data_IF_474551898989
#
_entry.id   IF_474551898989
#
_cell.length_a   1.000
_cell.length_b   1.000
_cell.length_c   1.000
_cell.angle_alpha   90.00
_cell.angle_beta   90.00
_cell.angle_gamma   90.00
#
_symmetry.space_group_name_H-M   'P 1'
#
loop_
_entity.id
_entity.type
_entity.pdbx_description
1 polymer ?
#
# COMPACT_ATOMS: atom_id res chain seq x y z
N UNK A 1 -44.41 57.80 73.23
CA UNK A 1 -45.00 56.77 74.23
C UNK A 1 -45.10 55.83 73.60
N UNK A 2 -44.65 54.86 74.89
CA UNK A 2 -44.99 53.51 75.22
C UNK A 2 -45.71 52.65 74.00
N UNK A 3 -45.75 51.18 74.21
CA UNK A 3 -45.08 50.34 74.73
C UNK A 3 -44.69 48.99 74.10
N UNK A 4 -43.96 47.94 74.23
CA UNK A 4 -44.29 46.75 74.66
C UNK A 4 -45.03 45.41 73.62
N UNK A 5 -44.02 44.77 73.67
CA UNK A 5 -43.64 43.41 73.75
C UNK A 5 -44.10 42.55 73.53
N UNK A 6 -43.37 41.48 73.57
CA UNK A 6 -43.83 39.84 73.80
C UNK A 6 -42.34 39.05 73.23
N UNK A 7 -42.04 38.23 73.46
CA UNK A 7 -41.29 37.18 74.18
C UNK A 7 -41.71 36.08 73.44
N UNK A 8 -41.24 34.51 73.03
CA UNK A 8 -40.38 33.84 71.72
C UNK A 8 -40.85 32.83 71.27
N UNK A 9 -41.13 32.54 70.14
CA UNK A 9 -41.29 30.70 70.21
C UNK A 9 -40.21 30.46 69.13
N UNK A 10 -39.58 29.54 70.16
CA UNK A 10 -38.73 28.09 69.33
C UNK A 10 -39.13 28.01 68.13
N UNK A 11 -37.98 27.71 67.31
CA UNK A 11 -37.26 27.65 66.13
C UNK A 11 -36.62 26.01 66.47
N UNK A 12 -37.41 25.17 65.88
CA UNK A 12 -36.71 23.63 65.63
C UNK A 12 -35.32 23.64 64.89
N UNK A 13 -34.53 23.63 65.20
CA UNK A 13 -33.35 22.96 63.92
C UNK A 13 -33.88 21.98 63.66
N UNK A 14 -33.77 21.86 61.96
CA UNK A 14 -33.86 20.78 61.47
C UNK A 14 -32.66 20.95 60.91
N UNK A 15 -31.49 19.56 61.43
CA UNK A 15 -30.53 18.67 61.03
C UNK A 15 -30.78 18.53 59.83
N UNK A 16 -30.33 18.78 58.55
CA UNK A 16 -30.55 18.36 57.59
C UNK A 16 -29.23 17.55 57.21
N UNK A 17 -28.66 16.22 57.81
CA UNK A 17 -27.96 15.64 57.44
C UNK A 17 -27.39 15.37 55.93
N UNK A 18 -26.75 16.55 55.38
CA UNK A 18 -26.34 16.36 53.97
C UNK A 18 -25.15 15.23 53.87
N UNK A 19 -26.04 13.51 53.41
CA UNK A 19 -24.33 12.86 53.62
C UNK A 19 -24.14 12.99 51.61
N UNK A 20 -22.64 13.19 52.38
CA UNK A 20 -21.58 13.47 50.98
C UNK A 20 -21.48 11.95 50.35
N UNK A 21 -21.80 11.77 49.45
CA UNK A 21 -21.42 10.45 48.41
C UNK A 21 -19.92 10.62 48.08
N UNK A 22 -18.93 9.94 48.34
CA UNK A 22 -17.47 9.95 48.26
C UNK A 22 -17.95 9.24 46.93
N UNK A 23 -17.66 9.86 45.96
CA UNK A 23 -17.29 9.21 44.66
C UNK A 23 -15.88 8.84 44.46
N UNK A 24 -15.43 7.70 45.12
CA UNK A 24 -14.12 6.97 44.69
C UNK A 24 -14.27 6.78 42.93
N UNK A 25 -13.79 7.75 42.82
CA UNK A 25 -13.38 7.31 41.00
C UNK A 25 -11.61 6.49 41.03
N UNK A 26 -12.33 5.23 40.63
CA UNK A 26 -11.52 4.42 40.67
C UNK A 26 -10.66 4.55 39.24
N UNK A 27 -9.61 5.22 39.38
CA UNK A 27 -8.70 5.58 38.03
C UNK A 27 -8.04 3.98 37.72
N UNK A 28 -8.52 3.00 37.09
CA UNK A 28 -8.04 2.01 36.38
C UNK A 28 -6.83 2.67 35.58
N UNK A 29 -5.79 2.65 36.18
CA UNK A 29 -4.62 2.80 35.19
C UNK A 29 -4.03 1.51 34.79
N UNK A 30 -4.89 1.03 33.58
CA UNK A 30 -4.13 -0.04 32.97
C UNK A 30 -2.64 0.24 32.56
N UNK A 31 -1.34 0.10 33.10
CA UNK A 31 -0.15 -0.07 32.37
C UNK A 31 -0.19 -0.81 31.76
N UNK A 32 -0.70 -0.35 30.36
CA UNK A 32 -0.25 -0.85 28.93
C UNK A 32 1.19 -0.47 29.17
N UNK A 33 1.71 -1.68 29.62
CA UNK A 33 3.78 -1.44 29.23
C UNK A 33 3.56 -0.63 27.79
N UNK A 34 4.08 0.45 28.14
CA UNK A 34 4.66 1.29 26.46
C UNK A 34 5.86 0.68 26.14
N UNK A 35 5.74 -0.29 25.48
CA UNK A 35 6.80 -0.98 24.78
C UNK A 35 7.01 -0.05 23.97
N UNK A 36 8.52 0.75 24.29
CA UNK A 36 8.91 1.72 23.27
C UNK A 36 8.78 1.34 22.07
N UNK A 37 7.87 1.89 20.95
CA UNK A 37 7.90 1.77 19.61
C UNK A 37 8.87 1.93 18.93
N UNK A 38 9.94 0.95 18.73
CA UNK A 38 11.44 1.63 18.04
C UNK A 38 11.29 1.36 16.31
N UNK A 39 11.51 2.51 15.34
CA UNK A 39 12.02 2.96 13.87
C UNK A 39 13.01 2.76 14.01
N UNK A 40 14.02 1.69 13.42
CA UNK A 40 15.05 1.72 13.53
C UNK A 40 15.44 1.86 11.62
N UNK A 41 16.28 2.65 11.43
CA UNK A 41 17.16 2.52 9.68
C UNK A 41 17.59 1.50 9.62
N UNK A 42 17.69 0.74 8.84
CA UNK A 42 18.71 -0.67 8.42
C UNK A 42 19.47 -0.74 7.32
N UNK A 43 19.06 0.83 6.07
CA UNK A 43 19.72 1.55 5.14
C UNK A 43 19.18 2.53 4.71
N UNK A 44 20.34 3.47 4.56
CA UNK A 44 20.48 4.85 3.99
C UNK A 44 21.17 4.79 2.55
N UNK A 45 20.58 4.95 1.67
CA UNK A 45 20.90 5.32 -0.13
C UNK A 45 22.11 5.97 0.11
N UNK A 46 23.10 6.05 -0.62
CA UNK A 46 24.00 7.34 -0.85
C UNK A 46 24.13 7.85 -2.43
N UNK A 47 23.00 6.77 -3.56
CA UNK A 47 22.64 7.98 -4.76
C UNK A 47 23.48 6.69 -5.57
N UNK A 48 24.43 7.25 -6.31
CA UNK A 48 25.85 6.23 -7.16
C UNK A 48 26.60 5.86 -6.07
N UNK A 49 27.26 4.24 -6.31
CA UNK A 49 26.79 3.74 -7.21
C UNK A 49 25.42 2.67 -6.31
N UNK A 50 24.97 2.89 -5.30
CA UNK A 50 23.87 1.97 -4.75
C UNK A 50 22.49 2.46 -5.19
N UNK A 51 22.08 2.76 -5.05
CA UNK A 51 20.30 3.65 -5.10
C UNK A 51 19.96 4.33 -4.84
N UNK A 52 18.94 5.49 -5.35
CA UNK A 52 18.05 6.80 -4.62
C UNK A 52 16.88 6.72 -5.02
N UNK A 53 16.08 7.30 -3.97
CA UNK A 53 14.54 7.35 -3.75
C UNK A 53 13.89 5.80 -4.00
N UNK A 54 14.08 4.46 -2.97
CA UNK A 54 13.54 3.81 -2.67
C UNK A 54 11.74 3.56 -2.31
N UNK A 55 10.84 3.43 -4.05
CA UNK A 55 9.56 4.06 -3.77
C UNK A 55 8.53 2.46 -4.03
N UNK A 56 9.21 1.65 -3.96
CA UNK A 56 8.32 0.27 -4.02
C UNK A 56 8.86 -0.67 -2.48
N UNK A 57 7.44 -1.16 -2.37
CA UNK A 57 7.67 -1.89 -1.66
C UNK A 57 8.82 -3.02 -1.47
N UNK A 58 8.83 -3.81 -0.37
CA UNK A 58 9.86 -4.82 -0.88
C UNK A 58 9.00 -6.12 -0.67
N UNK A 59 10.22 -7.19 -0.69
CA UNK A 59 10.12 -8.60 -1.47
C UNK A 59 10.46 -9.12 0.55
N UNK A 60 10.11 -10.12 1.23
CA UNK A 60 10.76 -10.25 2.62
C UNK A 60 11.13 -11.60 2.34
N UNK A 61 12.05 -12.29 1.56
CA UNK A 61 12.46 -13.95 1.65
C UNK A 61 11.99 -14.80 2.89
N UNK A 62 12.28 -16.16 3.12
CA UNK A 62 12.11 -16.60 3.72
C UNK A 62 12.94 -16.69 4.87
N UNK A 63 14.53 -16.43 4.29
CA UNK A 63 15.44 -16.29 5.25
C UNK A 63 15.62 -14.76 5.66
N UNK A 64 14.68 -14.34 5.76
CA UNK A 64 14.75 -12.64 6.29
C UNK A 64 15.50 -11.51 5.21
N UNK A 65 15.99 -11.74 4.12
CA UNK A 65 16.80 -10.76 3.22
C UNK A 65 14.93 -10.20 2.68
N UNK A 66 15.70 -8.50 2.37
CA UNK A 66 14.67 -7.66 1.99
C UNK A 66 15.12 -7.38 0.48
N UNK A 67 14.26 -7.63 -0.80
CA UNK A 67 14.59 -7.20 -1.96
C UNK A 67 13.85 -5.74 -2.13
N UNK A 68 14.15 -4.85 -3.15
CA UNK A 68 13.48 -3.77 -3.23
C UNK A 68 14.35 -2.98 -4.85
N UNK A 69 13.68 -2.15 -5.06
CA UNK A 69 13.82 -1.23 -5.91
C UNK A 69 14.34 0.28 -5.74
N UNK A 70 15.41 1.13 -6.53
CA UNK A 70 15.41 2.43 -6.18
C UNK A 70 14.81 3.32 -7.65
N UNK A 71 14.16 3.81 -7.55
CA UNK A 71 14.03 4.62 -9.24
C UNK A 71 15.23 5.42 -9.91
N UNK A 72 15.96 5.89 -8.40
CA UNK A 72 17.27 6.14 -8.89
C UNK A 72 18.51 5.65 -8.42
N UNK A 73 19.91 6.46 -8.72
CA UNK A 73 20.83 5.79 -8.59
C UNK A 73 21.21 4.67 -9.13
N UNK A 74 22.27 3.63 -8.59
CA UNK A 74 22.53 2.46 -9.28
C UNK A 74 24.29 2.92 -9.87
N UNK A 75 24.65 1.92 -10.67
CA UNK A 75 25.70 2.62 -11.59
C UNK A 75 25.48 3.64 -12.74
N UNK A 76 24.44 3.88 -13.18
CA UNK A 76 24.07 5.06 -13.97
C UNK A 76 23.42 5.97 -13.80
N UNK A 77 22.78 5.99 -12.55
CA UNK A 77 21.81 6.59 -11.95
C UNK A 77 20.12 6.37 -13.32
N UNK A 78 20.01 5.68 -13.05
CA UNK A 78 18.77 5.53 -13.71
C UNK A 78 18.16 4.10 -13.02
N UNK A 79 18.20 3.86 -11.61
CA UNK A 79 17.87 3.15 -10.69
C UNK A 79 18.67 1.50 -10.69
N UNK A 80 17.69 0.77 -9.75
CA UNK A 80 18.76 -0.41 -9.13
C UNK A 80 17.52 -1.33 -8.60
N UNK A 81 17.61 -2.07 -8.73
CA UNK A 81 17.40 -3.63 -8.01
C UNK A 81 18.76 -4.10 -6.58
N UNK A 82 18.03 -4.21 -5.22
CA UNK A 82 19.44 -4.09 -4.59
C UNK A 82 18.41 -5.73 -3.19
N UNK A 83 19.07 -6.12 -2.71
CA UNK A 83 19.05 -7.03 -1.69
C UNK A 83 19.69 -6.63 -0.49
N UNK A 84 18.60 -6.22 0.54
CA UNK A 84 19.34 -6.71 1.99
C UNK A 84 19.64 -7.81 2.96
N UNK A 85 20.94 -8.21 3.66
CA UNK A 85 20.83 -9.23 4.06
C UNK A 85 21.15 -9.16 5.55
N UNK A 86 20.19 -9.40 6.65
CA UNK A 86 20.32 -9.32 8.06
C UNK A 86 21.93 -10.09 8.23
N UNK A 87 22.90 -9.30 8.74
CA UNK A 87 23.97 -9.89 9.60
C UNK A 87 23.96 -10.66 10.68
N UNK A 88 24.85 -11.70 11.09
CA UNK A 88 24.78 -12.46 11.95
C UNK A 88 25.08 -11.82 13.90
N UNK A 89 26.11 -10.71 13.23
CA UNK A 89 26.43 -10.39 14.60
C UNK A 89 25.33 -8.60 14.56
N UNK A 90 24.30 -8.72 14.21
CA UNK A 90 23.35 -7.45 13.95
C UNK A 90 24.06 -6.54 12.86
N UNK A 91 22.81 -5.88 12.49
CA UNK A 91 23.18 -5.03 11.21
C UNK A 91 22.36 -5.03 9.79
N UNK A 92 22.71 -4.76 8.90
CA UNK A 92 22.34 -5.42 7.54
C UNK A 92 23.49 -5.06 6.24
N UNK A 93 23.59 -5.71 5.67
CA UNK A 93 24.80 -5.64 4.69
C UNK A 93 23.41 -5.28 3.16
N UNK A 94 23.71 -4.10 2.64
CA UNK A 94 23.12 -3.92 1.11
C UNK A 94 23.65 -4.17 -0.06
N UNK A 95 23.37 -5.03 -1.06
CA UNK A 95 24.25 -5.50 -2.22
C UNK A 95 23.41 -5.24 -3.15
N UNK A 96 23.43 -4.97 -4.39
CA UNK A 96 23.12 -3.46 -5.74
C UNK A 96 23.04 -5.07 -6.50
N UNK A 97 21.54 -5.71 -7.26
CA UNK A 97 21.65 -6.56 -7.88
C UNK A 97 22.23 -6.39 -8.74
N UNK A 98 21.40 -5.64 -9.34
CA UNK A 98 21.58 -5.15 -10.65
C UNK A 98 20.97 -3.22 -11.17
N UNK A 99 21.78 -2.74 -12.03
CA UNK A 99 21.57 -1.31 -12.12
C UNK A 99 21.27 -1.10 -13.57
N UNK A 100 19.86 -0.67 -13.50
CA UNK A 100 19.35 -0.05 -14.64
C UNK A 100 20.09 1.07 -15.67
N UNK A 101 20.17 1.02 -16.84
CA UNK A 101 20.78 1.72 -17.96
C UNK A 101 20.00 2.30 -19.00
N UNK A 102 20.11 2.82 -19.95
CA UNK A 102 19.64 3.49 -21.37
C UNK A 102 19.29 2.46 -22.39
N UNK A 103 20.03 1.06 -21.68
CA UNK A 103 19.72 0.05 -22.83
C UNK A 103 18.12 -0.82 -22.86
N UNK A 104 18.30 -2.11 -23.59
CA UNK A 104 16.82 -2.38 -23.58
C UNK A 104 16.19 -2.79 -22.49
N UNK A 105 16.82 -2.82 -21.12
CA UNK A 105 16.51 -3.18 -20.05
C UNK A 105 15.36 -1.77 -19.32
N UNK A 106 14.90 -1.15 -20.11
CA UNK A 106 14.60 0.19 -19.39
C UNK A 106 15.19 0.68 -17.75
N UNK A 107 14.46 1.70 -17.69
CA UNK A 107 15.28 2.72 -16.15
C UNK A 107 13.64 3.12 -15.47
N UNK A 108 14.22 3.56 -14.61
CA UNK A 108 12.71 3.85 -13.21
C UNK A 108 12.15 2.35 -12.87
N UNK A 109 12.64 1.46 -12.20
CA UNK A 109 12.09 0.61 -11.78
C UNK A 109 11.12 1.40 -10.35
N UNK A 110 9.75 1.80 -10.94
CA UNK A 110 9.03 2.10 -9.79
C UNK A 110 8.15 0.85 -9.10
N UNK A 111 8.41 -0.44 -9.41
CA UNK A 111 7.39 -1.56 -9.01
C UNK A 111 7.95 -2.16 -8.14
N UNK A 112 7.34 -2.91 -7.17
CA UNK A 112 7.66 -4.14 -6.48
C UNK A 112 8.44 -4.92 -6.90
N UNK A 113 9.40 -5.63 -6.62
CA UNK A 113 9.98 -7.44 -7.26
C UNK A 113 9.13 -8.63 -6.27
N UNK A 114 8.81 -9.28 -7.34
CA UNK A 114 8.24 -10.46 -6.69
C UNK A 114 9.10 -11.70 -7.41
N UNK A 115 8.90 -12.94 -6.83
CA UNK A 115 9.81 -14.00 -6.81
C UNK A 115 9.28 -15.00 -6.72
N UNK A 116 9.76 -16.17 -7.82
CA UNK A 116 9.45 -17.77 -8.47
C UNK A 116 10.13 -18.57 -7.20
N UNK A 117 9.46 -19.64 -7.36
CA UNK A 117 10.01 -21.08 -6.34
C UNK A 117 11.73 -20.71 -6.65
N UNK A 118 11.91 -20.81 -8.15
CA UNK A 118 13.36 -21.12 -8.38
C UNK A 118 14.11 -19.64 -7.83
N UNK A 119 13.59 -18.80 -7.18
CA UNK A 119 14.45 -17.98 -7.07
C UNK A 119 14.57 -16.68 -7.84
N UNK A 120 13.92 -16.38 -8.97
CA UNK A 120 13.81 -15.12 -9.87
C UNK A 120 13.47 -14.54 -9.35
N UNK A 121 13.59 -13.00 -10.19
CA UNK A 121 12.88 -11.71 -9.52
C UNK A 121 12.24 -11.59 -11.10
N UNK A 122 11.20 -11.04 -10.51
CA UNK A 122 10.43 -10.53 -11.65
C UNK A 122 10.10 -8.97 -11.06
N UNK A 123 9.84 -7.82 -11.83
CA UNK A 123 9.17 -6.50 -11.55
C UNK A 123 9.03 -5.60 -13.21
N UNK A 124 8.62 -4.36 -13.38
CA UNK A 124 8.82 -3.69 -14.57
C UNK A 124 9.35 -2.24 -14.21
N UNK A 125 9.37 -1.78 -15.43
CA UNK A 125 10.25 -0.72 -15.57
C UNK A 125 9.70 0.61 -16.41
N UNK A 126 9.52 1.62 -15.62
CA UNK A 126 8.44 2.75 -16.17
C UNK A 126 8.86 3.05 -17.37
N UNK A 127 10.30 3.47 -17.94
CA UNK A 127 10.61 3.56 -19.46
C UNK A 127 11.68 2.86 -20.13
N UNK A 128 12.02 2.53 -20.99
CA UNK A 128 12.86 1.60 -22.08
C UNK A 128 12.06 0.50 -22.57
N UNK A 129 12.53 -0.77 -22.67
CA UNK A 129 12.17 -1.66 -23.33
C UNK A 129 12.74 -1.40 -24.71
N UNK A 130 12.27 -2.19 -25.93
CA UNK A 130 11.79 -2.03 -27.33
C UNK A 130 11.42 -0.87 -27.87
N UNK A 131 10.33 -0.40 -27.13
CA UNK A 131 9.51 0.92 -27.65
C UNK A 131 9.42 2.02 -27.08
N UNK A 132 10.32 1.84 -25.78
CA UNK A 132 10.12 3.02 -24.65
C UNK A 132 8.83 3.50 -24.32
N UNK A 133 7.95 2.56 -23.84
CA UNK A 133 6.69 2.77 -23.53
C UNK A 133 7.04 1.52 -22.14
N UNK A 134 8.03 0.91 -21.60
CA UNK A 134 8.38 0.51 -20.29
C UNK A 134 8.36 -1.41 -20.60
N UNK A 135 8.85 -2.03 -19.41
CA UNK A 135 8.81 -3.34 -20.10
C UNK A 135 8.75 -3.99 -18.85
N UNK A 136 8.51 -5.38 -18.88
CA UNK A 136 8.59 -6.43 -17.45
C UNK A 136 9.66 -7.07 -17.90
N UNK A 137 10.77 -7.48 -16.72
CA UNK A 137 11.84 -7.96 -16.73
C UNK A 137 12.12 -9.12 -15.49
N UNK A 138 13.00 -10.11 -16.05
CA UNK A 138 13.29 -10.83 -15.07
C UNK A 138 14.58 -11.10 -14.78
N UNK A 139 14.94 -11.19 -13.43
CA UNK A 139 16.32 -11.39 -13.23
C UNK A 139 16.83 -12.75 -12.55
N UNK A 140 17.50 -13.57 -13.30
CA UNK A 140 18.13 -15.09 -12.99
C UNK A 140 19.52 -14.82 -11.90
N UNK A 141 19.56 -15.62 -11.12
CA UNK A 141 20.93 -16.01 -10.77
C UNK A 141 21.71 -17.13 -10.83
N UNK A 142 22.65 -16.91 -11.34
CA UNK A 142 24.01 -18.13 -11.63
C UNK A 142 24.02 -18.90 -10.05
N UNK A 143 23.70 -20.04 -9.81
CA UNK A 143 23.69 -20.55 -8.54
C UNK A 143 25.13 -20.69 -8.11
N UNK A 144 25.75 -20.93 -9.07
CA UNK A 144 27.73 -21.03 -8.95
C UNK A 144 28.79 -19.40 -8.73
N UNK A 145 28.59 -18.93 -9.51
CA UNK A 145 29.19 -17.54 -9.59
C UNK A 145 28.43 -16.65 -8.78
N UNK A 146 26.73 -16.09 -8.02
CA UNK A 146 26.08 -15.67 -7.69
C UNK A 146 25.80 -14.86 -8.09
N UNK A 147 26.36 -14.31 -9.78
CA UNK A 147 25.86 -13.11 -10.58
C UNK A 147 24.37 -13.39 -11.10
N UNK A 148 23.81 -12.29 -10.68
CA UNK A 148 22.42 -11.57 -11.55
C UNK A 148 22.54 -11.47 -12.74
N UNK A 149 21.98 -12.02 -13.61
CA UNK A 149 21.86 -11.19 -15.37
C UNK A 149 19.90 -10.57 -15.38
N UNK A 150 19.78 -9.70 -15.98
CA UNK A 150 18.61 -9.68 -16.77
C UNK A 150 18.05 -9.54 -18.01
N UNK A 151 16.60 -9.98 -17.85
CA UNK A 151 16.53 -10.49 -19.76
C UNK A 151 15.48 -9.70 -19.17
N UNK A 152 14.96 -8.91 -20.26
CA UNK A 152 13.47 -8.65 -20.43
C UNK A 152 12.55 -9.46 -21.35
N UNK A 153 11.50 -9.43 -20.20
CA UNK A 153 10.69 -10.90 -20.84
C UNK A 153 9.63 -10.29 -22.05
N UNK A 154 9.16 -8.67 -21.52
CA UNK A 154 8.10 -8.02 -22.43
C UNK A 154 7.99 -6.91 -22.48
N UNK A 155 8.05 -6.20 -23.61
CA UNK A 155 7.96 -4.63 -23.92
C UNK A 155 6.59 -3.82 -24.36
N UNK A 156 6.52 -2.83 -23.60
CA UNK A 156 5.00 -2.56 -24.07
C UNK A 156 5.23 -1.56 -25.02
N UNK A 157 4.06 -2.05 -26.23
CA UNK A 157 4.15 -0.57 -27.20
C UNK A 157 3.76 0.59 -27.55
N UNK A 158 2.62 0.55 -26.34
CA UNK A 158 1.67 1.59 -26.17
C UNK A 158 0.78 1.97 -26.88
N UNK A 159 0.48 2.89 -27.00
CA UNK A 159 -1.26 2.90 -27.73
C UNK A 159 -0.66 3.45 -29.64
N UNK A 160 -1.66 2.43 -30.35
CA UNK A 160 -3.52 1.59 -29.35
C UNK A 160 -2.94 0.45 -29.32
N UNK A 161 -1.90 -0.45 -29.24
CA UNK A 161 -1.43 -2.02 -29.35
C UNK A 161 -1.81 -2.38 -27.97
N UNK A 162 -0.98 -2.39 -27.11
CA UNK A 162 -1.19 -2.68 -25.65
C UNK A 162 -0.96 -1.55 -24.86
N UNK A 163 -0.40 -1.51 -23.25
CA UNK A 163 -0.47 -0.41 -22.27
C UNK A 163 1.16 0.10 -22.33
N UNK A 164 1.19 1.12 -21.80
CA UNK A 164 2.77 1.79 -21.50
C UNK A 164 2.71 2.10 -20.15
N UNK A 165 3.77 2.46 -19.58
CA UNK A 165 4.27 3.07 -18.15
C UNK A 165 3.83 2.19 -16.76
N UNK A 166 4.07 0.74 -17.26
CA UNK A 166 3.88 0.07 -15.55
C UNK A 166 4.72 0.57 -14.60
N UNK A 167 3.60 1.05 -13.89
CA UNK A 167 4.39 1.83 -12.35
C UNK A 167 3.76 0.26 -11.32
N UNK A 168 2.91 -0.25 -11.51
CA UNK A 168 2.26 -1.40 -10.47
C UNK A 168 3.80 -2.70 -10.64
N UNK A 169 3.56 -3.12 -9.56
CA UNK A 169 3.70 -4.63 -8.70
C UNK A 169 3.06 -5.76 -9.89
N UNK A 170 3.60 -7.08 -9.99
CA UNK A 170 2.99 -7.93 -10.71
C UNK A 170 2.67 -9.13 -9.86
N UNK A 171 1.94 -9.92 -10.55
CA UNK A 171 0.71 -11.17 -9.42
C UNK A 171 1.59 -12.27 -10.08
N UNK A 172 1.71 -13.31 -9.69
CA UNK A 172 1.63 -14.37 -9.95
C UNK A 172 0.18 -15.17 -10.06
N UNK A 173 0.14 -16.35 -10.74
CA UNK A 173 -0.62 -17.39 -10.70
C UNK A 173 0.13 -18.66 -10.05
N UNK A 174 -1.07 -19.95 -10.09
CA UNK A 174 -0.08 -21.09 -9.73
C UNK A 174 0.77 -21.55 -11.14
N UNK A 175 -0.11 -21.59 -12.11
CA UNK A 175 0.50 -21.99 -13.59
C UNK A 175 1.95 -21.08 -13.90
N UNK A 176 2.27 -20.24 -13.00
CA UNK A 176 3.29 -19.40 -13.38
C UNK A 176 3.39 -18.24 -14.95
N UNK A 177 2.21 -17.94 -15.14
CA UNK A 177 1.99 -16.50 -14.80
C UNK A 177 1.78 -14.91 -14.55
N UNK A 178 2.37 -14.30 -15.40
CA UNK A 178 2.05 -13.54 -14.64
C UNK A 178 1.29 -12.07 -14.99
N UNK A 179 0.74 -11.40 -14.39
CA UNK A 179 -0.55 -10.56 -14.36
C UNK A 179 -0.47 -9.16 -14.01
N UNK A 180 -0.34 -7.91 -14.18
CA UNK A 180 -0.36 -6.59 -14.46
C UNK A 180 -1.36 -5.85 -14.96
N UNK A 181 -1.04 -4.28 -14.29
CA UNK A 181 -1.82 -2.95 -14.95
C UNK A 181 -0.81 -2.42 -15.21
N UNK A 182 -1.09 -1.23 -16.86
CA UNK A 182 -0.09 -0.43 -16.99
C UNK A 182 -1.41 0.83 -16.77
N UNK A 183 -1.01 1.89 -16.75
CA UNK A 183 -1.30 3.18 -16.26
C UNK A 183 -1.87 3.74 -17.48
N UNK A 184 -1.49 3.82 -18.74
CA UNK A 184 -1.81 4.64 -19.75
C UNK A 184 -1.65 3.73 -20.70
N UNK A 185 -1.82 4.26 -22.11
CA UNK A 185 -1.93 3.42 -23.33
C UNK A 185 -3.08 2.55 -23.20
N UNK A 186 -3.16 1.25 -24.05
CA UNK A 186 -3.69 0.49 -24.56
C UNK A 186 -4.37 1.16 -25.72
N UNK A 187 -6.21 0.39 -26.35
CA UNK A 187 -7.25 0.78 -27.31
C UNK A 187 -7.49 2.12 -27.12
N UNK A 188 -7.66 2.67 -25.70
CA UNK A 188 -8.36 3.94 -25.58
C UNK A 188 -7.23 5.04 -24.92
N UNK A 189 -6.31 4.67 -24.44
CA UNK A 189 -5.41 5.23 -23.89
C UNK A 189 -5.19 5.27 -22.23
N UNK A 190 -6.19 4.58 -21.62
CA UNK A 190 -6.73 4.67 -20.25
C UNK A 190 -5.73 3.86 -19.13
N UNK A 191 -4.65 2.90 -20.22
CA UNK A 191 -4.23 1.64 -18.90
C UNK A 191 -5.35 0.28 -19.65
N UNK A 192 -4.92 -0.24 -18.98
CA UNK A 192 -4.63 -2.22 -19.60
C UNK A 192 -4.77 -2.83 -18.06
N UNK A 193 -5.65 -3.73 -18.00
CA UNK A 193 -5.00 -5.56 -17.65
C UNK A 193 -4.69 -6.06 -18.25
N UNK A 194 -3.52 -6.85 -17.80
CA UNK A 194 -2.83 -7.75 -18.70
C UNK A 194 -2.17 -8.88 -18.30
N UNK A 195 -2.07 -10.31 -18.63
CA UNK A 195 -1.70 -11.30 -18.80
C UNK A 195 -0.33 -11.69 -18.91
N UNK A 196 0.95 -12.19 -18.87
CA UNK A 196 2.04 -12.93 -19.20
C UNK A 196 2.28 -13.90 -19.40
N UNK A 197 2.20 -14.91 -20.10
CA UNK A 197 2.47 -16.18 -20.05
C UNK A 197 3.17 -16.74 -20.65
N UNK A 198 4.41 -17.64 -20.63
CA UNK A 198 5.43 -18.46 -20.41
C UNK A 198 5.01 -19.41 -21.66
N UNK A 199 5.56 -18.95 -23.49
CA UNK A 199 5.35 -19.84 -24.41
C UNK A 199 5.57 -20.83 -24.56
N UNK A 200 6.48 -21.66 -23.85
CA UNK A 200 7.04 -23.11 -23.72
C UNK A 200 8.58 -23.18 -24.73
N UNK A 201 8.88 -21.90 -25.55
CA UNK A 201 10.12 -21.95 -26.55
C UNK A 201 11.17 -20.71 -25.62
N UNK A 202 10.39 -20.48 -24.24
CA UNK A 202 11.79 -19.81 -23.49
C UNK A 202 11.55 -17.89 -23.77
N UNK A 203 10.17 -17.82 -24.12
CA UNK A 203 9.91 -16.54 -24.78
C UNK A 203 8.26 -16.53 -23.72
N UNK A 204 7.96 -15.61 -23.75
CA UNK A 204 6.35 -14.58 -23.02
C UNK A 204 5.75 -14.76 -24.35
N UNK A 205 4.14 -14.58 -24.14
CA UNK A 205 3.06 -14.21 -24.38
C UNK A 205 2.17 -13.17 -23.60
N UNK A 206 2.01 -11.57 -24.32
CA UNK A 206 1.23 -11.31 -23.47
C UNK A 206 -0.53 -11.25 -24.03
N UNK A 207 -1.57 -10.81 -23.27
CA UNK A 207 -2.75 -10.51 -23.56
C UNK A 207 -3.07 -9.86 -22.58
N UNK A 208 -3.71 -8.63 -23.15
CA UNK A 208 -4.91 -7.67 -23.01
C UNK A 208 -5.92 -8.44 -22.21
N UNK A 209 -6.27 -8.53 -21.21
CA UNK A 209 -7.11 -8.72 -20.79
C UNK A 209 -8.57 -7.82 -20.51
N UNK A 210 -8.54 -6.37 -20.39
CA UNK A 210 -8.92 -5.77 -20.56
C UNK A 210 -8.90 -4.27 -20.29
N UNK A 211 -9.06 -3.45 -21.20
CA UNK A 211 -9.02 -1.93 -21.83
C UNK A 211 -9.53 -1.01 -20.91
N UNK A 212 -9.29 -0.30 -20.31
CA UNK A 212 -10.12 0.59 -19.71
C UNK A 212 -10.42 1.96 -20.18
N UNK A 213 -11.91 2.58 -20.22
CA UNK A 213 -13.08 3.31 -21.06
C UNK A 213 -13.23 4.44 -20.09
N UNK A 214 -11.98 5.84 -20.11
CA UNK A 214 -12.55 6.90 -19.45
C UNK A 214 -14.53 7.49 -19.42
N UNK A 215 -14.55 7.35 -20.46
CA UNK A 215 -16.06 7.81 -20.89
C UNK A 215 -17.29 6.87 -20.59
N UNK A 216 -16.87 5.69 -19.88
CA UNK A 216 -17.47 4.95 -19.36
C UNK A 216 -18.03 4.77 -17.77
N UNK A 217 -19.22 5.13 -17.33
CA UNK A 217 -19.16 5.49 -15.95
C UNK A 217 -19.20 4.47 -15.31
N UNK A 218 -19.24 2.70 -15.89
CA UNK A 218 -18.90 1.44 -15.59
C UNK A 218 -17.99 1.09 -15.47
N UNK A 219 -16.83 2.16 -16.04
CA UNK A 219 -15.35 1.49 -16.25
C UNK A 219 -14.87 2.65 -15.09
N UNK A 220 -13.49 2.25 -14.80
CA UNK A 220 -12.21 2.89 -14.25
C UNK A 220 -11.34 3.49 -15.69
N UNK A 221 -10.26 4.46 -15.28
CA UNK A 221 -9.34 5.09 -16.00
C UNK A 221 -7.75 5.48 -14.86
N UNK A 222 -6.56 4.57 -15.44
CA UNK A 222 -5.65 4.53 -14.57
C UNK A 222 -5.51 3.73 -13.60
N UNK A 223 -5.37 2.63 -14.15
CA UNK A 223 -5.25 1.49 -13.07
C UNK A 223 -4.04 1.62 -12.26
N UNK A 224 -3.91 1.82 -11.21
CA UNK A 224 -2.91 1.83 -10.13
C UNK A 224 -2.88 0.98 -9.14
N UNK A 225 -1.66 0.26 -8.70
CA UNK A 225 -1.15 -0.82 -7.70
C UNK A 225 -1.41 -2.02 -8.59
N UNK A 226 -0.76 -3.15 -7.50
CA UNK A 226 -0.52 -4.07 -8.12
C UNK A 226 -2.38 -4.93 -7.70
N UNK A 227 -2.37 -5.89 -8.66
CA UNK A 227 -3.72 -7.07 -8.98
C UNK A 227 -3.38 -7.77 -7.90
N UNK A 228 -4.57 -8.11 -6.84
CA UNK A 228 -4.50 -9.14 -6.33
C UNK A 228 -5.72 -10.47 -6.23
N UNK A 229 -5.30 -11.92 -6.76
CA UNK A 229 -5.52 -12.68 -6.83
C UNK A 229 -6.97 -13.35 -6.01
N UNK A 230 -7.63 -13.96 -6.09
CA UNK A 230 -8.13 -14.80 -5.01
C UNK A 230 -7.64 -16.36 -5.81
N UNK A 231 -8.80 -17.08 -5.02
CA UNK A 231 -8.01 -18.77 -5.28
C UNK A 231 -8.92 -19.00 -6.34
N UNK A 232 -9.78 -19.02 -6.72
CA UNK A 232 -10.48 -19.03 -8.06
C UNK A 232 -9.86 -18.19 -9.00
N UNK A 233 -9.02 -17.63 -9.23
CA UNK A 233 -8.35 -16.85 -9.93
C UNK A 233 -8.88 -15.32 -10.76
N UNK A 234 -9.71 -15.14 -10.07
CA UNK A 234 -10.39 -13.85 -10.13
C UNK A 234 -9.73 -12.81 -10.05
N UNK A 235 -8.98 -11.51 -10.45
CA UNK A 235 -7.66 -10.14 -10.51
C UNK A 235 -8.95 -9.03 -9.81
N UNK A 236 -8.46 -8.35 -8.72
CA UNK A 236 -9.12 -7.10 -8.12
C UNK A 236 -8.05 -6.45 -8.41
N UNK A 237 -8.34 -4.94 -8.54
CA UNK A 237 -7.59 -3.82 -8.75
C UNK A 237 -8.12 -2.18 -8.74
N UNK A 238 -7.40 -1.48 -8.86
CA UNK A 238 -8.39 -0.19 -8.32
C UNK A 238 -7.83 1.24 -9.75
N UNK A 239 -8.65 1.84 -10.38
CA UNK A 239 -8.31 3.19 -10.83
C UNK A 239 -8.28 4.50 -10.23
N UNK A 240 -7.25 5.08 -10.83
CA UNK A 240 -6.93 6.64 -10.28
C UNK A 240 -8.30 7.69 -10.56
N UNK A 241 -8.82 7.35 -11.23
CA UNK A 241 -10.18 8.04 -11.79
C UNK A 241 -11.07 7.29 -12.34
N UNK A 242 -12.20 7.89 -13.17
CA UNK A 242 -13.29 7.12 -13.85
C UNK A 242 -14.26 6.45 -12.60
N UNK A 243 -15.20 5.84 -13.14
CA UNK A 243 -16.61 5.62 -12.55
C UNK A 243 -17.84 6.27 -12.76
N UNK A 244 -18.82 6.56 -11.84
CA UNK A 244 -19.90 7.25 -11.95
C UNK A 244 -19.47 8.85 -11.50
N UNK A 245 -18.96 9.01 -10.80
CA UNK A 245 -17.90 10.65 -10.50
C UNK A 245 -16.70 10.93 -10.79
N UNK A 246 -16.31 10.36 -11.47
CA UNK A 246 -14.92 9.85 -11.93
C UNK A 246 -13.40 10.47 -10.87
N UNK A 247 -14.17 9.82 -9.26
CA UNK A 247 -13.08 9.93 -8.64
C UNK A 247 -12.15 8.13 -8.29
N UNK A 248 -12.48 7.22 -9.21
CA UNK A 248 -11.70 6.21 -9.00
C UNK A 248 -12.56 4.96 -8.48
N UNK A 249 -12.38 4.09 -8.70
CA UNK A 249 -12.89 2.90 -8.88
C UNK A 249 -12.88 1.49 -8.05
N UNK A 250 -12.95 0.42 -7.89
CA UNK A 250 -12.51 -1.40 -7.27
C UNK A 250 -13.21 -2.06 -8.32
N UNK A 251 -12.40 -2.29 -9.07
CA UNK A 251 -12.63 -3.33 -10.39
C UNK A 251 -12.41 -5.39 -10.10
N UNK A 252 -13.04 -5.85 -10.23
CA UNK A 252 -12.50 -7.34 -11.10
C UNK A 252 -12.66 -7.95 -12.68
N UNK A 253 -11.38 -8.51 -12.80
CA UNK A 253 -11.27 -9.02 -13.67
C UNK A 253 -11.44 -10.23 -13.74
N UNK A 254 -12.44 -11.26 -14.02
CA UNK A 254 -12.27 -12.49 -13.93
C UNK A 254 -12.57 -13.60 -15.15
N UNK A 255 -12.31 -14.93 -14.84
CA UNK A 255 -12.35 -15.68 -16.81
C UNK A 255 -13.67 -16.24 -16.35
N UNK A 256 -14.40 -15.43 -17.46
CA UNK A 256 -15.52 -16.48 -18.67
C UNK A 256 -15.89 -17.43 -18.66
N UNK A 257 -15.20 -18.29 -18.28
CA UNK A 257 -15.13 -19.95 -18.88
C UNK A 257 -14.92 -20.57 -20.08
N UNK A 258 -14.56 -19.09 -20.99
CA UNK A 258 -14.79 -19.63 -22.72
C UNK A 258 -13.29 -18.99 -23.07
N UNK A 259 -12.81 -18.92 -22.25
CA UNK A 259 -11.29 -18.91 -22.77
C UNK A 259 -10.83 -16.86 -22.88
N UNK A 260 -11.69 -16.34 -22.68
CA UNK A 260 -11.72 -15.09 -22.45
C UNK A 260 -11.99 -14.42 -20.66
N UNK A 261 -11.76 -12.93 -20.40
CA UNK A 261 -12.27 -12.40 -19.21
C UNK A 261 -13.44 -11.41 -19.37
N UNK A 262 -13.48 -10.95 -17.98
CA UNK A 262 -14.26 -9.75 -18.11
C UNK A 262 -14.47 -9.31 -16.63
N UNK A 263 -14.28 -8.06 -17.09
CA UNK A 263 -14.23 -6.61 -16.14
C UNK A 263 -15.88 -6.51 -15.27
N UNK A 264 -15.72 -6.52 -14.31
CA UNK A 264 -16.79 -6.30 -13.16
C UNK A 264 -16.42 -4.91 -12.29
N UNK A 265 -17.22 -3.98 -12.58
CA UNK A 265 -17.34 -2.71 -11.28
C UNK A 265 -17.26 -3.55 -10.56
N UNK A 266 -16.83 -3.40 -9.21
CA UNK A 266 -17.60 -3.31 -7.70
C UNK A 266 -17.96 -2.32 -7.28
N UNK A 267 -17.04 -0.84 -7.07
CA UNK A 267 -17.44 -0.23 -6.36
C UNK A 267 -16.70 1.45 -7.01
N UNK A 268 -17.57 2.56 -7.36
CA UNK A 268 -16.94 3.34 -7.88
C UNK A 268 -16.98 4.85 -6.19
N UNK A 269 -15.67 5.58 -6.27
CA UNK A 269 -15.86 6.35 -5.41
C UNK A 269 -16.48 7.60 -5.70
N UNK A 270 -17.08 8.60 -4.93
CA UNK A 270 -17.76 9.36 -4.73
C UNK A 270 -17.57 10.07 -4.41
N UNK A 271 -16.38 10.60 -3.52
CA UNK A 271 -15.69 11.73 -3.00
C UNK A 271 -16.54 12.31 -1.51
N UNK A 272 -15.61 13.49 -1.40
CA UNK A 272 -16.34 13.60 -0.24
C UNK A 272 -16.13 13.35 1.31
N UNK A 273 -17.21 12.65 2.15
CA UNK A 273 -16.83 11.23 3.10
C UNK A 273 -16.78 9.96 2.44
N UNK A 274 -17.00 10.26 1.31
CA UNK A 274 -16.35 8.94 0.94
C UNK A 274 -14.97 9.12 0.37
N UNK A 275 -13.63 8.17 -0.25
CA UNK A 275 -12.52 8.00 -0.77
C UNK A 275 -12.70 8.48 -1.97
N UNK A 276 -11.17 8.85 -2.45
CA UNK A 276 -11.26 9.36 -3.88
C UNK A 276 -9.78 9.30 -3.79
N UNK A 277 -9.30 8.84 -5.35
CA UNK A 277 -8.07 8.50 -6.10
C UNK A 277 -7.08 7.53 -5.24
N UNK A 278 -7.83 6.19 -5.46
CA UNK A 278 -6.36 5.04 -5.28
C UNK A 278 -5.25 5.05 -5.46
N UNK A 279 -4.63 6.08 -5.49
CA UNK A 279 -3.21 5.79 -6.09
C UNK A 279 -2.08 5.27 -5.59
N UNK A 280 -1.45 3.85 -6.44
CA UNK A 280 -0.90 2.71 -6.27
C UNK A 280 -1.00 1.89 -4.72
N UNK A 281 -2.31 2.23 -4.67
CA UNK A 281 -2.86 1.28 -3.55
C UNK A 281 -2.90 -0.04 -3.59
N UNK A 282 -2.39 -0.79 -2.87
CA UNK A 282 -3.06 -2.53 -3.27
C UNK A 282 -3.74 -2.56 -2.94
N UNK A 283 -5.05 -3.40 -2.94
CA UNK A 283 -6.16 -3.86 -2.11
C UNK A 283 -5.21 -5.22 -1.10
N UNK A 284 -5.93 -5.27 0.02
CA UNK A 284 -5.45 -6.37 0.66
C UNK A 284 -6.44 -7.45 0.64
N UNK A 285 -6.73 -8.74 -0.24
CA UNK A 285 -7.52 -9.53 0.03
C UNK A 285 -7.59 -10.40 1.13
N UNK A 286 -8.87 -10.45 1.86
CA UNK A 286 -8.81 -11.19 3.24
C UNK A 286 -10.41 -12.23 3.30
N UNK A 287 -9.74 -13.26 2.98
CA UNK A 287 -10.93 -14.40 2.54
C UNK A 287 -11.96 -13.32 1.15
N UNK A 288 -12.96 -13.16 2.01
CA UNK A 288 -14.26 -12.15 0.72
C UNK A 288 -14.07 -10.99 0.89
N UNK A 289 -13.40 -10.45 1.54
CA UNK A 289 -13.33 -8.96 1.96
C UNK A 289 -11.52 -7.87 1.44
N UNK A 290 -11.78 -7.18 0.60
CA UNK A 290 -10.77 -6.60 0.23
C UNK A 290 -10.85 -4.71 1.11
N UNK A 291 -9.26 -4.55 1.32
CA UNK A 291 -9.31 -3.76 2.13
C UNK A 291 -8.57 -2.59 1.37
N UNK A 292 -8.30 -1.33 1.46
CA UNK A 292 -7.62 -0.39 0.10
C UNK A 292 -7.78 1.01 1.44
N UNK A 293 -6.91 1.85 0.32
CA UNK A 293 -6.62 3.30 1.12
C UNK A 293 -7.23 3.69 0.03
N UNK A 294 -7.62 5.41 0.22
CA UNK A 294 -7.38 6.26 -0.71
C UNK A 294 -6.55 7.57 -0.53
N UNK A 295 -6.45 8.12 -1.15
CA UNK A 295 -4.92 9.14 -1.19
C UNK A 295 -5.47 10.20 -0.70
N UNK A 296 -7.26 10.63 -0.69
CA UNK A 296 -7.94 11.53 -0.41
C UNK A 296 -9.41 11.45 -0.35
N UNK A 297 -10.21 12.50 0.07
CA UNK A 297 -11.74 11.82 0.47
C UNK A 297 -11.36 11.79 2.02
N UNK A 298 -12.74 11.70 2.28
CA UNK A 298 -12.92 11.19 3.79
C UNK A 298 -13.23 13.06 4.58
N UNK A 299 -14.03 13.12 5.85
CA UNK A 299 -14.05 14.51 6.66
C UNK A 299 -12.94 15.60 6.19
N UNK A 300 -11.52 15.42 6.35
CA UNK A 300 -10.81 16.28 6.45
C UNK A 300 -9.72 16.44 5.00
N UNK A 301 -10.88 15.69 3.70
CA UNK A 301 -9.97 15.47 2.50
C UNK A 301 -8.42 14.98 2.37
N UNK A 302 -8.08 13.76 3.35
CA UNK A 302 -6.68 13.23 3.83
C UNK A 302 -6.60 12.15 3.28
N UNK A 303 -7.60 11.49 2.82
CA UNK A 303 -7.73 10.00 2.59
C UNK A 303 -8.20 8.91 3.87
N UNK A 304 -9.01 7.94 3.36
CA UNK A 304 -9.18 7.42 3.73
C UNK A 304 -8.87 5.59 4.20
N UNK A 305 -9.15 4.56 5.01
CA UNK A 305 -8.97 2.92 4.58
C UNK A 305 -10.55 2.55 4.69
N UNK A 306 -10.60 1.51 3.94
CA UNK A 306 -12.15 1.39 3.98
C UNK A 306 -11.82 -0.19 3.36
N UNK A 307 -13.37 -1.14 3.70
CA UNK A 307 -13.25 -2.20 3.48
C UNK A 307 -14.80 -2.45 2.54
N UNK A 308 -14.03 -3.65 1.51
CA UNK A 308 -15.28 -3.78 0.57
C UNK A 308 -15.56 -4.82 0.50
N UNK A 309 -17.00 -5.58 1.12
CA UNK A 309 -17.89 -6.97 1.36
C UNK A 309 -19.05 -6.93 0.24
N UNK A 310 -19.11 -8.30 -0.58
CA UNK A 310 -20.16 -8.27 -1.16
C UNK A 310 -21.43 -8.87 -0.24
N UNK A 311 -22.56 -8.17 -0.24
CA UNK A 311 -23.61 -8.29 0.29
C UNK A 311 -24.72 -9.29 -0.41
N UNK A 312 -24.90 -10.50 0.24
CA UNK A 312 -25.69 -11.48 -1.07
C UNK A 312 -26.81 -11.28 -1.04
N UNK A 313 -27.50 -10.74 0.35
CA UNK A 313 -28.73 -10.00 0.50
C UNK A 313 -29.41 -9.02 -0.38
N UNK A 314 -28.07 -7.98 -0.69
CA UNK A 314 -28.29 -6.98 -2.06
C UNK A 314 -27.95 -7.22 -3.07
N UNK A 315 -27.14 -8.18 -3.31
CA UNK A 315 -26.70 -8.66 -4.35
C UNK A 315 -25.65 -7.43 -5.15
N UNK A 316 -24.95 -7.18 -4.37
CA UNK A 316 -24.04 -5.88 -4.65
C UNK A 316 -22.80 -6.08 -3.46
N UNK A 317 -21.99 -5.27 -3.87
CA UNK A 317 -20.77 -4.62 -3.42
C UNK A 317 -21.06 -3.50 -2.14
N UNK A 318 -20.34 -3.41 -1.14
CA UNK A 318 -20.76 -2.49 -0.23
C UNK A 318 -19.51 -2.13 0.03
N UNK A 319 -19.38 -1.01 0.49
CA UNK A 319 -18.09 -0.19 1.15
C UNK A 319 -18.42 0.33 2.63
N UNK A 320 -17.49 0.23 3.29
CA UNK A 320 -17.74 0.99 4.49
C UNK A 320 -16.09 1.59 4.77
N UNK A 321 -16.26 3.34 4.79
CA UNK A 321 -14.94 3.51 5.40
C UNK A 321 -14.89 3.38 7.10
N UNK A 322 -13.20 2.37 7.27
CA UNK A 322 -13.17 2.37 8.66
C UNK A 322 -12.39 3.26 9.24
N UNK A 323 -11.76 3.81 8.77
CA UNK A 323 -11.15 5.37 8.98
C UNK A 323 -11.01 6.43 8.16
N UNK A 324 -10.80 7.76 8.52
CA UNK A 324 -10.73 8.83 7.60
C UNK A 324 -9.39 9.43 8.48
N UNK A 325 -8.56 9.59 8.10
CA UNK A 325 -6.89 10.45 8.30
C UNK A 325 -7.76 11.93 8.94
N UNK A 326 -7.10 12.42 9.46
CA UNK A 326 -7.05 13.61 9.85
C UNK A 326 -6.18 14.69 9.67
N UNK A 327 -5.02 14.34 8.98
CA UNK A 327 -3.93 15.00 8.72
C UNK A 327 -2.93 14.92 10.02
N UNK A 328 -1.79 15.98 10.17
CA UNK A 328 -0.81 16.44 11.02
C UNK A 328 -0.26 15.10 11.59
N UNK A 329 -0.02 14.69 12.85
CA UNK A 329 0.57 13.62 13.76
C UNK A 329 -0.07 12.40 12.79
N UNK A 330 -1.33 12.06 13.00
CA UNK A 330 -1.69 10.99 12.62
C UNK A 330 -1.64 10.74 10.65
N UNK A 331 -1.32 11.77 10.25
CA UNK A 331 -1.01 11.47 8.74
C UNK A 331 -2.23 11.73 8.23
N UNK A 332 -1.72 12.19 6.67
CA UNK A 332 -2.36 12.26 5.23
C UNK A 332 -2.02 10.87 4.42
N UNK A 333 -2.68 11.38 3.28
CA UNK A 333 -2.47 10.73 2.03
C UNK A 333 -1.84 9.44 1.78
N UNK A 334 -2.61 8.60 2.57
CA UNK A 334 -2.28 7.32 2.13
C UNK A 334 -1.99 6.68 0.68
N UNK A 335 -0.45 6.61 0.18
CA UNK A 335 -0.15 6.27 -0.76
C UNK A 335 -0.22 4.71 -1.45
N UNK A 336 -0.14 3.39 -0.27
CA UNK A 336 0.22 2.37 -0.26
C UNK A 336 -1.10 1.47 0.15
N UNK A 337 -0.89 0.36 -0.18
CA UNK A 337 -1.80 -1.02 0.03
C UNK A 337 -1.41 -1.39 1.45
N UNK A 338 -2.41 -2.20 2.45
CA UNK A 338 -2.13 -2.20 3.69
C UNK A 338 -1.68 -3.77 3.87
N UNK A 339 -0.63 -4.38 5.22
CA UNK A 339 -0.99 -5.36 5.21
C UNK A 339 -1.53 -5.69 6.51
N UNK A 340 -1.98 -6.64 6.77
CA UNK A 340 -2.79 -7.43 8.82
C UNK A 340 -1.84 -8.02 9.44
N UNK A 341 -2.47 -8.31 10.37
CA UNK A 341 -1.78 -9.27 11.32
C UNK A 341 -2.99 -10.53 11.37
N UNK A 342 -2.81 -11.29 12.15
CA UNK A 342 -3.54 -12.48 12.37
C UNK A 342 -5.22 -12.10 13.05
N UNK A 343 -4.60 -10.93 14.42
CA UNK A 343 -5.89 -10.64 14.82
C UNK A 343 -7.40 -9.68 13.62
N UNK A 344 -6.40 -9.10 12.86
CA UNK A 344 -7.32 -8.37 11.88
C UNK A 344 -6.65 -7.03 12.05
N UNK A 345 -5.38 -6.61 12.96
CA UNK A 345 -5.06 -5.46 12.88
C UNK A 345 -4.97 -4.47 11.20
N UNK A 346 -4.67 -4.01 10.76
CA UNK A 346 -4.36 -3.41 9.53
C UNK A 346 -3.07 -2.70 9.91
N UNK A 347 -2.18 -2.63 9.24
CA UNK A 347 -0.96 -1.50 9.12
C UNK A 347 -0.92 -0.76 7.47
N UNK A 348 -0.37 0.42 7.61
CA UNK A 348 0.01 1.18 6.41
C UNK A 348 1.12 2.47 6.34
N UNK A 349 1.00 3.16 6.08
CA UNK A 349 2.02 4.21 5.65
C UNK A 349 1.37 5.26 5.30
N UNK A 350 1.23 6.69 6.06
CA UNK A 350 1.02 7.76 5.03
C UNK A 350 2.19 8.44 4.31
N UNK A 351 1.70 9.18 3.28
CA UNK A 351 2.98 10.57 2.91
C UNK A 351 3.11 11.87 3.25
N UNK A 352 2.48 12.66 4.30
CA UNK A 352 2.18 13.56 4.67
C UNK A 352 1.62 13.13 6.26
N UNK A 353 2.81 14.04 6.98
CA UNK A 353 2.42 14.08 8.78
C UNK A 353 2.55 15.59 9.31
N UNK A 354 3.13 15.78 10.06
CA UNK A 354 3.33 17.40 10.95
C UNK A 354 4.24 17.68 9.67
N UNK A 355 3.54 19.34 9.36
CA UNK A 355 4.27 20.19 8.63
C UNK A 355 4.45 19.67 6.91
N UNK A 356 3.61 18.94 6.82
CA UNK A 356 3.33 18.24 5.20
C UNK A 356 5.06 17.74 4.77
N UNK A 357 5.67 17.00 6.17
CA UNK A 357 6.96 16.36 5.84
C UNK A 357 6.70 14.83 6.69
N UNK A 358 6.78 14.12 5.17
CA UNK A 358 6.86 12.58 5.95
C UNK A 358 5.89 11.97 7.13
N UNK A 359 4.83 11.22 6.44
CA UNK A 359 3.61 10.14 7.17
C UNK A 359 4.26 9.65 8.29
N UNK A 360 3.36 9.41 8.85
CA UNK A 360 3.14 8.04 9.92
C UNK A 360 3.61 6.60 9.74
N UNK A 361 4.52 5.92 10.01
CA UNK A 361 4.23 4.40 10.17
C UNK A 361 2.20 4.19 11.20
N UNK A 362 1.30 3.69 10.72
CA UNK A 362 0.21 3.45 11.50
C UNK A 362 -0.29 1.72 12.07
N UNK A 363 -0.94 1.40 12.85
CA UNK A 363 -1.22 0.63 13.17
C UNK A 363 -3.55 1.19 12.60
N UNK A 364 -3.93 -0.02 12.48
CA UNK A 364 -5.90 0.45 12.52
C UNK A 364 -6.04 -0.79 13.44
N UNK A 365 -6.12 -0.88 14.84
CA UNK A 365 -6.59 -1.34 15.47
C UNK A 365 -8.08 -1.85 15.50
N UNK A 366 -8.51 -3.30 15.51
CA UNK A 366 -10.12 -3.52 15.40
C UNK A 366 -10.05 -4.18 16.73
N UNK A 367 -11.07 -3.21 17.39
CA UNK A 367 -12.50 -3.20 18.15
C UNK A 367 -13.57 -3.74 18.55
N UNK A 368 -13.80 -4.02 19.15
CA UNK A 368 -15.40 -4.74 19.24
C UNK A 368 -16.44 -3.68 18.51
N UNK A 369 -17.61 -5.05 18.20
CA UNK A 369 -18.36 -3.97 17.55
C UNK A 369 -17.72 -3.37 15.98
N UNK A 370 -17.33 -3.80 15.32
CA UNK A 370 -16.30 -3.22 14.46
C UNK A 370 -16.10 -1.92 14.40
N UNK A 371 -15.79 -1.25 15.57
CA UNK A 371 -14.50 -0.18 15.82
C UNK A 371 -13.47 -0.42 15.61
N UNK A 372 -12.87 0.65 15.04
CA UNK A 372 -10.99 1.01 14.19
C UNK A 372 -11.16 2.06 14.99
N UNK A 373 -9.68 1.78 15.86
CA UNK A 373 -9.20 3.31 16.28
C UNK A 373 -7.60 3.21 15.59
N UNK A 374 -7.23 4.36 15.07
CA UNK A 374 -5.58 4.54 14.70
C UNK A 374 -4.59 4.36 16.00
N UNK A 375 -3.68 3.66 15.93
CA UNK A 375 -2.26 4.28 16.66
C UNK A 375 -0.90 4.82 15.90
N UNK A 376 -0.25 5.78 15.58
CA UNK A 376 1.03 6.13 15.24
C UNK A 376 1.91 4.75 15.92
N UNK A 377 2.60 4.43 15.13
CA UNK A 377 3.64 3.73 15.36
C UNK A 377 5.12 4.30 15.65
N UNK A 378 5.06 5.29 14.19
CA UNK A 378 6.43 5.81 14.18
C UNK A 378 6.21 7.18 13.01
N UNK A 379 7.01 8.34 13.09
CA UNK A 379 6.64 9.44 12.54
C UNK A 379 8.18 9.61 12.07
N UNK A 380 9.17 9.54 11.99
CA UNK A 380 10.47 9.94 11.70
C UNK A 380 10.73 9.73 10.31
N UNK A 381 9.68 9.07 9.38
CA UNK A 381 10.13 8.45 8.19
C UNK A 381 9.66 9.34 6.77
N UNK A 382 10.43 9.92 6.20
CA UNK A 382 9.62 11.15 5.28
C UNK A 382 9.71 10.69 3.84
N UNK A 383 8.41 10.83 3.27
CA UNK A 383 8.37 9.94 1.63
C UNK A 383 7.78 8.88 1.73
N UNK A 384 6.91 8.15 2.76
CA UNK A 384 6.36 6.55 2.78
C UNK A 384 5.39 6.61 1.81
N UNK A 385 6.10 6.56 0.18
CA UNK A 385 5.10 5.95 -0.87
C UNK A 385 4.95 4.61 -1.07
N UNK A 386 5.84 3.75 -0.38
CA UNK A 386 5.63 1.80 -0.71
C UNK A 386 4.76 1.41 0.82
N UNK A 387 4.40 0.47 0.47
CA UNK A 387 3.54 -0.06 1.63
C UNK A 387 4.32 -1.71 1.96
N UNK A 388 4.41 -1.66 3.37
CA UNK A 388 4.98 -2.47 4.59
C UNK A 388 4.79 -3.82 4.43
N UNK A 389 5.86 -4.57 4.41
CA UNK A 389 5.72 -6.08 4.66
C UNK A 389 6.00 -6.48 5.93
N UNK A 390 5.62 -7.84 6.75
CA UNK A 390 5.34 -7.73 8.27
C UNK A 390 5.88 -9.36 8.00
N UNK A 391 6.75 -8.84 8.53
CA UNK A 391 7.49 -11.00 9.22
C UNK A 391 6.80 -11.70 10.26
N UNK A 392 7.30 -12.98 10.44
CA UNK A 392 6.20 -14.17 11.51
C UNK A 392 6.46 -13.65 13.12
N UNK A 393 7.64 -12.82 13.49
CA UNK A 393 7.33 -11.84 14.54
C UNK A 393 6.60 -10.80 14.80
N UNK A 394 6.24 -10.01 13.89
CA UNK A 394 5.41 -8.63 13.84
C UNK A 394 6.38 -7.46 13.19
N UNK A 395 7.49 -8.01 13.22
CA UNK A 395 8.27 -6.79 12.68
C UNK A 395 7.67 -6.25 11.22
N UNK A 396 7.30 -4.75 10.62
CA UNK A 396 7.28 -4.12 9.77
C UNK A 396 8.38 -4.11 9.33
N UNK A 397 8.57 -3.78 7.70
CA UNK A 397 9.76 -3.11 7.30
C UNK A 397 9.24 -2.76 5.68
N UNK A 398 9.43 -1.32 5.79
CA UNK A 398 9.36 -0.17 4.45
C UNK A 398 10.33 0.52 3.94
N UNK A 399 10.26 1.65 2.84
CA UNK A 399 11.02 2.17 2.58
C UNK A 399 10.20 3.88 2.48
N UNK A 400 11.38 4.69 2.30
CA UNK A 400 11.38 6.23 2.71
C UNK A 400 11.94 6.78 1.50
N UNK A 401 11.41 7.57 0.33
CA UNK A 401 12.05 7.97 -0.06
C UNK A 401 12.87 9.39 0.37
N UNK A 402 13.14 9.76 1.04
CA UNK A 402 13.56 11.09 0.99
C UNK A 402 14.44 11.50 2.50
N UNK A 403 14.31 9.87 3.21
CA UNK A 403 15.43 9.98 4.44
C UNK A 403 16.94 9.86 3.99
N UNK A 404 17.19 10.18 5.49
CA UNK A 404 18.81 9.72 5.13
C UNK A 404 20.00 10.91 5.48
N UNK A 405 21.56 11.06 5.20
CA UNK A 405 21.73 11.78 5.62
C UNK A 405 21.67 12.88 4.23
N UNK A 406 21.56 12.20 3.02
CA UNK A 406 21.84 12.64 1.37
C UNK A 406 20.64 12.74 1.18
N UNK A 407 19.16 12.70 1.51
CA UNK A 407 18.20 12.45 1.15
C UNK A 407 17.60 11.90 -0.15
N UNK A 408 18.94 10.69 -0.44
CA UNK A 408 18.22 9.45 -0.99
C UNK A 408 17.63 8.61 -0.84
N UNK A 409 16.91 8.59 0.79
CA UNK A 409 15.46 7.21 0.97
C UNK A 409 16.52 6.44 1.79
N UNK A 410 15.99 5.30 2.36
CA UNK A 410 16.32 3.94 3.45
C UNK A 410 15.36 2.90 3.35
N UNK A 411 16.09 2.23 3.88
CA UNK A 411 14.89 0.95 4.20
C UNK A 411 14.78 1.12 5.92
N UNK A 412 14.06 1.08 6.69
CA UNK A 412 13.54 1.04 8.20
C UNK A 412 12.53 -0.65 8.41
N UNK A 413 13.08 -0.63 9.73
CA UNK A 413 11.81 -1.56 10.32
C UNK A 413 11.03 -1.35 11.53
N UNK A 414 10.29 -1.30 11.92
CA UNK A 414 9.46 -1.01 12.81
C UNK A 414 8.48 -1.93 13.70
N UNK A 415 9.17 -2.62 15.06
CA UNK A 415 8.55 -2.84 15.69
C UNK A 415 7.24 -2.70 16.69
N UNK A 416 6.09 -3.29 16.03
CA UNK A 416 5.09 -3.11 17.39
C UNK A 416 4.63 -2.85 18.34
#
# INVERSE_FOLDING_TARGET
MLRKGGSPMHSQENRNTIKAAAIILVAVLSTVGAWAQTGTVLYSFTGQPDGAYPHSSLLLDPKGNLFGTTNDGGAYGLGSVYELTPNPNGGWTESVIYSFNYGAGGYLPAANVIRDAKGNLYSTVFYGGAYGAGAVFELTRNKKTGVWTEQVIYSFQAYPADGGQPSSGLTFDKAGNLYGVTGVDGAYGQGVVYELSPNGSGGWTETVLHNFISEDPQDGDGPSGSLVMDKEGNLYGMTVSGGSAGMGTVFEVSPNGNGGWTESLLYSFLGGNDGTNPVNSTLLLKGTTLYGTTNSGGSANDGTIFELTYSKTKAQWLETVLYTFPGGANGAAPYAGLVADPKGNLYGTTTLGVYGEGGPVFELVKGPKKTWTEQVLYTDFRGSYAGLVRDKAGTLYGTSEFYGPDYDGAVFEVTP
#
